data_IF_793955813598
#
_entry.id   IF_793955813598
#
_cell.length_a   1.000
_cell.length_b   1.000
_cell.length_c   1.000
_cell.angle_alpha   90.00
_cell.angle_beta   90.00
_cell.angle_gamma   90.00
#
_symmetry.space_group_name_H-M   'P 1'
#
loop_
_entity.id
_entity.type
_entity.pdbx_description
1 polymer ?
#
# COMPACT_ATOMS: atom_id res chain seq x y z
N UNK A 1 2.81 -51.29 1.04
CA UNK A 1 3.85 -50.02 0.78
C UNK A 1 3.15 -49.36 -0.20
N UNK A 2 2.44 -49.42 -0.94
CA UNK A 2 2.17 -48.03 -2.28
C UNK A 2 1.21 -47.09 -1.75
N UNK A 3 0.68 -47.12 -0.82
CA UNK A 3 -0.63 -46.47 -0.07
C UNK A 3 0.20 -45.19 0.86
N UNK A 4 0.86 -45.77 1.10
CA UNK A 4 1.78 -44.67 2.48
C UNK A 4 2.72 -43.21 1.42
N UNK A 5 3.27 -43.89 -0.50
CA UNK A 5 3.43 -43.04 -1.33
C UNK A 5 2.69 -41.85 -1.61
N UNK A 6 1.63 -42.57 -1.60
CA UNK A 6 0.37 -41.52 -2.25
C UNK A 6 -0.07 -40.60 -1.05
N UNK A 7 -0.12 -41.22 0.13
CA UNK A 7 -0.51 -40.41 1.62
C UNK A 7 0.84 -39.00 1.99
N UNK A 8 2.12 -39.43 1.54
CA UNK A 8 2.89 -38.80 2.03
C UNK A 8 3.15 -37.81 0.55
N UNK A 9 2.99 -37.85 -0.48
CA UNK A 9 2.60 -36.82 -1.23
C UNK A 9 1.68 -35.81 -1.50
N UNK A 10 0.15 -36.72 -0.79
CA UNK A 10 -1.01 -35.55 -0.29
C UNK A 10 -0.65 -34.71 0.56
N UNK A 11 0.22 -34.90 1.84
CA UNK A 11 0.72 -34.13 2.08
C UNK A 11 1.62 -33.04 2.31
N UNK A 12 2.57 -33.50 1.14
CA UNK A 12 3.45 -32.33 0.54
C UNK A 12 2.82 -31.80 -0.31
N UNK A 13 2.29 -31.53 -1.06
CA UNK A 13 1.20 -30.80 -1.76
C UNK A 13 0.67 -30.01 -1.06
N UNK A 14 0.06 -30.24 -0.13
CA UNK A 14 -0.63 -29.56 0.79
C UNK A 14 -0.18 -28.15 1.47
N UNK A 15 1.16 -28.50 1.87
CA UNK A 15 2.38 -27.67 2.19
C UNK A 15 2.39 -26.46 1.36
N UNK A 16 2.31 -27.09 0.53
CA UNK A 16 3.01 -25.98 -0.99
C UNK A 16 1.77 -24.87 -1.23
N UNK A 17 0.77 -25.25 -1.14
CA UNK A 17 -0.26 -24.62 -1.45
C UNK A 17 -0.47 -23.63 -0.26
N UNK A 18 0.07 -23.84 0.89
CA UNK A 18 -0.08 -23.02 2.11
C UNK A 18 0.76 -21.55 1.97
N UNK A 19 1.32 -21.09 0.96
CA UNK A 19 2.65 -20.27 0.48
C UNK A 19 2.37 -19.01 0.02
N UNK A 20 1.15 -19.32 -0.92
CA UNK A 20 0.78 -18.27 -2.01
C UNK A 20 0.38 -17.05 -1.69
N UNK A 21 0.02 -16.77 -0.62
CA UNK A 21 -1.12 -15.62 -0.30
C UNK A 21 -0.08 -14.33 0.81
N UNK A 22 1.04 -14.52 0.58
CA UNK A 22 1.87 -13.65 2.14
C UNK A 22 1.73 -12.47 1.10
N UNK A 23 0.48 -11.69 1.16
CA UNK A 23 -0.03 -10.44 0.03
C UNK A 23 0.23 -9.44 1.34
N UNK A 24 1.48 -8.69 1.81
CA UNK A 24 1.91 -8.27 2.69
C UNK A 24 0.73 -6.80 3.58
N UNK A 25 0.12 -6.78 4.49
CA UNK A 25 -0.53 -6.41 5.17
C UNK A 25 -0.42 -5.09 4.91
N UNK A 26 1.21 -4.56 4.85
CA UNK A 26 1.17 -2.92 4.67
C UNK A 26 1.11 -2.76 3.58
N UNK A 27 1.34 -3.53 2.01
CA UNK A 27 1.06 -2.93 1.10
C UNK A 27 -0.72 -2.83 0.81
N UNK A 28 -1.73 -3.51 1.41
CA UNK A 28 -2.95 -3.42 0.99
C UNK A 28 -3.41 -1.65 1.59
N UNK A 29 -2.52 -1.50 2.89
CA UNK A 29 -2.82 -0.02 3.75
C UNK A 29 -1.89 0.52 2.66
N UNK A 30 -1.26 0.92 2.31
CA UNK A 30 -0.36 2.10 1.62
C UNK A 30 -1.03 1.92 0.69
N UNK A 31 -1.48 1.15 -0.57
CA UNK A 31 -2.94 1.44 -1.42
C UNK A 31 -4.00 2.42 -0.87
N UNK A 32 -4.43 1.85 -0.01
CA UNK A 32 -5.45 2.67 0.32
C UNK A 32 -5.17 4.27 1.28
N UNK A 33 -3.66 4.50 1.50
CA UNK A 33 -3.14 5.36 1.65
C UNK A 33 -2.89 6.53 0.79
N UNK A 34 -2.67 6.12 -0.38
CA UNK A 34 -2.22 6.45 -1.43
C UNK A 34 -3.10 6.91 -2.21
N UNK A 35 -4.23 5.85 -2.46
CA UNK A 35 -5.22 6.57 -3.31
C UNK A 35 -5.93 7.78 -2.52
N UNK A 36 -6.29 7.57 -1.24
CA UNK A 36 -6.66 8.70 -0.46
C UNK A 36 -5.69 10.08 -0.54
N UNK A 37 -4.01 10.22 -0.74
CA UNK A 37 -3.44 11.26 -1.12
C UNK A 37 -4.26 11.55 -2.58
N UNK A 38 -3.68 10.82 -3.58
CA UNK A 38 -3.90 11.10 -4.96
C UNK A 38 -5.48 11.54 -5.21
N UNK A 39 -6.52 11.25 -4.24
CA UNK A 39 -7.43 11.78 -4.62
C UNK A 39 -7.76 13.39 -4.08
N UNK A 40 -7.18 14.06 -2.73
CA UNK A 40 -6.70 14.88 -2.49
C UNK A 40 -6.12 15.64 -3.37
N UNK A 41 -4.69 15.52 -3.98
CA UNK A 41 -3.93 16.26 -4.99
C UNK A 41 -5.33 16.38 -6.33
N UNK A 42 -5.83 15.48 -6.77
CA UNK A 42 -7.31 16.02 -7.46
C UNK A 42 -7.88 17.02 -7.40
N UNK A 43 -8.50 17.11 -5.62
CA UNK A 43 -9.15 17.83 -5.52
C UNK A 43 -8.45 19.32 -5.18
N UNK A 44 -7.49 19.36 -4.98
CA UNK A 44 -6.74 20.49 -5.01
C UNK A 44 -6.23 21.12 -6.14
N UNK A 45 -5.91 20.52 -7.19
CA UNK A 45 -5.51 20.36 -8.47
C UNK A 45 -6.83 20.58 -8.96
N UNK A 46 -7.59 20.59 -9.06
CA UNK A 46 -9.05 20.16 -9.82
C UNK A 46 -9.59 21.69 -10.29
N UNK A 47 -8.89 23.46 -9.69
CA UNK A 47 -8.49 24.02 -10.53
C UNK A 47 -7.96 24.21 -11.73
N UNK A 48 -6.93 23.52 -11.46
CA UNK A 48 -6.00 23.68 -12.57
C UNK A 48 -5.85 22.85 -14.06
N UNK A 49 -6.68 21.80 -13.75
CA UNK A 49 -7.29 20.93 -15.18
C UNK A 49 -7.41 19.67 -14.24
N UNK A 50 -7.80 18.07 -14.88
CA UNK A 50 -7.71 17.21 -14.26
C UNK A 50 -6.62 16.37 -14.35
N UNK A 51 -5.67 15.64 -13.67
CA UNK A 51 -4.85 15.03 -13.63
C UNK A 51 -4.76 14.15 -15.07
N UNK A 52 -3.50 14.21 -15.54
CA UNK A 52 -3.62 13.10 -16.45
C UNK A 52 -3.21 11.55 -15.63
N UNK A 53 -3.90 10.51 -16.03
CA UNK A 53 -3.69 9.22 -15.72
C UNK A 53 -2.72 8.63 -15.70
N UNK A 54 -1.71 8.96 -16.21
CA UNK A 54 0.04 8.93 -16.16
C UNK A 54 0.47 9.12 -14.97
N UNK A 55 0.26 10.62 -14.98
CA UNK A 55 0.26 11.15 -13.71
C UNK A 55 -0.35 11.08 -12.17
N UNK A 56 -1.25 10.47 -12.32
CA UNK A 56 -2.15 9.77 -11.14
C UNK A 56 -1.55 8.73 -10.75
N UNK A 57 -1.17 7.55 -12.00
CA UNK A 57 -0.84 6.12 -11.90
C UNK A 57 0.75 6.15 -11.53
N UNK A 58 1.54 7.28 -11.85
CA UNK A 58 3.06 7.48 -11.46
C UNK A 58 3.36 8.04 -9.72
N UNK A 59 2.30 8.94 -9.42
CA UNK A 59 2.14 9.60 -7.76
C UNK A 59 1.32 7.95 -6.82
N UNK A 60 1.05 7.22 -7.18
CA UNK A 60 0.44 6.53 -6.77
C UNK A 60 1.27 5.72 -6.62
N UNK A 61 2.21 4.95 -7.43
CA UNK A 61 3.26 3.95 -7.59
C UNK A 61 4.73 4.73 -6.24
N UNK A 62 4.92 5.89 -6.46
CA UNK A 62 5.93 6.46 -5.53
C UNK A 62 5.11 6.86 -4.20
N UNK A 63 4.16 6.87 -4.15
CA UNK A 63 3.50 6.99 -2.60
C UNK A 63 3.76 5.90 -1.92
N UNK A 64 3.31 4.13 -2.85
CA UNK A 64 3.49 3.08 -2.38
C UNK A 64 4.86 2.72 -2.19
N UNK A 65 5.80 3.78 -2.72
CA UNK A 65 7.23 3.10 -2.47
C UNK A 65 7.85 3.74 -0.89
N UNK A 66 7.14 4.86 -1.06
CA UNK A 66 7.96 5.82 -0.08
C UNK A 66 6.67 4.89 1.26
N UNK A 67 5.68 5.42 1.03
CA UNK A 67 4.33 4.47 2.05
C UNK A 67 5.01 3.04 2.80
N UNK A 68 5.71 2.01 2.40
CA UNK A 68 6.44 0.76 2.27
C UNK A 68 7.46 1.15 3.01
N UNK A 69 8.32 2.16 3.11
CA UNK A 69 9.55 2.30 2.97
C UNK A 69 9.69 2.76 4.48
N UNK A 70 8.66 3.53 4.82
CA UNK A 70 8.32 4.33 5.99
C UNK A 70 6.97 4.16 6.51
N UNK A 71 6.75 2.97 6.83
CA UNK A 71 5.51 2.63 6.86
C UNK A 71 4.83 2.84 8.65
N UNK A 72 6.22 3.34 9.02
CA UNK A 72 5.88 3.56 11.10
C UNK A 72 5.37 4.79 11.16
N UNK A 73 5.53 5.47 9.86
CA UNK A 73 5.12 7.13 9.64
C UNK A 73 4.18 7.84 8.78
N UNK A 74 3.68 6.77 7.79
CA UNK A 74 2.59 6.88 7.09
C UNK A 74 1.00 6.37 7.60
N UNK A 75 1.30 5.32 8.24
CA UNK A 75 -0.07 4.59 8.90
C UNK A 75 -0.99 5.67 9.87
N UNK A 76 0.39 5.98 10.98
CA UNK A 76 -0.54 6.97 11.89
C UNK A 76 -1.10 8.00 11.85
N UNK A 77 -0.02 8.52 10.83
CA UNK A 77 -0.67 9.89 9.91
C UNK A 77 -2.04 10.10 9.51
N UNK A 78 -2.10 8.56 8.59
CA UNK A 78 -2.98 8.17 7.81
C UNK A 78 -4.28 7.98 8.99
N UNK A 79 -4.04 7.51 9.94
CA UNK A 79 -5.13 6.94 11.19
C UNK A 79 -5.52 7.97 11.82
N UNK A 80 -4.56 9.30 11.90
CA UNK A 80 -4.81 10.06 12.81
C UNK A 80 -5.27 11.43 12.24
N UNK A 81 -5.21 11.70 11.15
CA UNK A 81 -5.63 12.59 9.94
C UNK A 81 -6.11 12.23 9.01
N UNK A 82 -7.76 11.84 8.82
CA UNK A 82 -8.44 11.55 7.67
C UNK A 82 -8.39 13.27 6.38
N UNK A 83 -7.80 13.74 6.71
CA UNK A 83 -7.97 15.38 5.86
C UNK A 83 -6.52 15.58 4.91
N UNK A 84 -7.48 16.13 3.64
CA UNK A 84 -5.60 16.45 2.63
C UNK A 84 -4.95 16.84 3.14
N UNK A 85 -5.14 18.11 3.88
CA UNK A 85 -4.36 18.79 4.71
C UNK A 85 -3.43 18.54 5.98
N UNK A 86 -3.89 17.71 6.98
CA UNK A 86 -3.69 17.05 8.24
C UNK A 86 -2.74 15.80 7.67
N UNK A 87 -2.94 15.43 6.81
CA UNK A 87 -2.31 14.02 6.32
C UNK A 87 -0.90 14.14 5.49
N UNK A 88 -1.22 15.48 4.95
CA UNK A 88 -0.13 16.22 4.26
C UNK A 88 0.88 16.68 5.32
N UNK A 89 0.54 18.15 6.57
CA UNK A 89 1.15 18.02 7.56
C UNK A 89 2.10 16.91 7.95
N UNK A 90 0.76 15.78 8.37
CA UNK A 90 1.33 14.83 9.32
C UNK A 90 2.85 14.21 8.62
N UNK A 91 2.49 13.86 7.54
CA UNK A 91 3.75 13.33 7.11
C UNK A 91 4.93 14.22 6.57
N UNK A 92 5.02 15.52 6.32
CA UNK A 92 6.35 16.40 6.60
C UNK A 92 6.69 16.67 7.91
N UNK A 93 6.13 16.43 8.79
CA UNK A 93 6.26 16.61 10.28
C UNK A 93 6.88 15.02 11.20
N UNK A 94 6.55 14.28 10.35
CA UNK A 94 7.57 12.78 10.42
C UNK A 94 8.49 12.65 9.76
N UNK A 95 9.63 13.99 9.11
CA UNK A 95 10.56 13.45 8.59
C UNK A 95 10.63 12.93 6.94
N UNK A 96 9.57 12.54 6.75
CA UNK A 96 9.41 11.69 5.60
C UNK A 96 10.12 12.72 4.26
N UNK A 97 10.53 13.34 4.22
CA UNK A 97 10.83 14.59 3.57
C UNK A 97 12.65 15.60 3.94
N UNK A 98 13.02 14.78 4.75
CA UNK A 98 14.75 15.17 4.65
C UNK A 98 15.46 14.07 3.89
#
# INVERSE_FOLDING_TARGET
MRLSLFSTLFLFSFIMIGITDCKDPYQQKCQEICGFFTSCVEKQFQSKGPMEASQKSFMQIECESGCLREQGYAMPCYESEKTCTGFTRCLMESGLMD
#
